data_IF_468958798444
#
_entry.id   IF_468958798444
#
_cell.length_a   1.000
_cell.length_b   1.000
_cell.length_c   1.000
_cell.angle_alpha   90.00
_cell.angle_beta   90.00
_cell.angle_gamma   90.00
#
_symmetry.space_group_name_H-M   'P 1'
#
loop_
_entity.id
_entity.type
_entity.pdbx_description
1 polymer ?
#
# COMPACT_ATOMS: atom_id res chain seq x y z
N UNK A 1 -20.40 -12.75 -11.63
CA UNK A 1 -18.92 -12.37 -11.12
C UNK A 1 -18.51 -12.32 -12.62
N UNK A 2 -17.54 -11.60 -13.45
CA UNK A 2 -16.57 -11.84 -14.38
C UNK A 2 -15.48 -11.77 -13.42
N UNK A 3 -14.95 -13.36 -13.64
CA UNK A 3 -13.95 -13.53 -12.94
C UNK A 3 -12.96 -12.80 -14.14
N UNK A 4 -12.63 -12.49 -15.06
CA UNK A 4 -11.76 -11.84 -16.07
C UNK A 4 -11.51 -10.80 -15.62
N UNK A 5 -12.48 -9.68 -15.08
CA UNK A 5 -12.09 -8.17 -14.60
C UNK A 5 -11.37 -8.20 -13.10
N UNK A 6 -12.06 -9.03 -12.60
CA UNK A 6 -11.61 -9.55 -10.86
C UNK A 6 -9.79 -9.76 -10.83
N UNK A 7 -9.63 -10.21 -11.79
CA UNK A 7 -8.11 -10.94 -11.85
C UNK A 7 -6.99 -9.39 -12.01
N UNK A 8 -7.29 -8.82 -13.02
CA UNK A 8 -6.41 -7.59 -13.54
C UNK A 8 -6.53 -6.73 -12.22
N UNK A 9 -8.02 -6.08 -12.00
CA UNK A 9 -7.68 -5.71 -10.48
C UNK A 9 -7.69 -5.90 -9.78
N UNK A 10 -7.19 -7.15 -9.01
CA UNK A 10 -6.30 -7.61 -7.71
C UNK A 10 -5.22 -7.47 -7.92
N UNK A 11 -4.23 -7.74 -8.79
CA UNK A 11 -3.11 -7.70 -9.54
C UNK A 11 -2.59 -6.37 -9.35
N UNK A 12 -3.58 -5.30 -10.25
CA UNK A 12 -3.35 -3.97 -9.87
C UNK A 12 -3.46 -3.33 -8.31
N UNK A 13 -4.00 -4.09 -7.76
CA UNK A 13 -4.33 -3.51 -6.01
C UNK A 13 -2.69 -3.91 -5.53
N UNK A 14 -2.79 -5.02 -5.68
CA UNK A 14 -1.25 -5.87 -4.85
C UNK A 14 -0.27 -4.53 -5.30
N UNK A 15 -0.02 -4.16 -6.75
CA UNK A 15 1.25 -3.82 -7.40
C UNK A 15 1.08 -2.19 -6.31
N UNK A 16 -0.47 -1.65 -6.93
CA UNK A 16 -0.56 -0.58 -5.94
C UNK A 16 0.39 -0.14 -4.57
N UNK A 17 -0.30 -1.39 -3.57
CA UNK A 17 0.11 -1.54 -2.46
C UNK A 17 1.43 -1.17 -2.43
N UNK A 18 2.13 -2.20 -3.13
CA UNK A 18 3.63 -3.16 -2.75
C UNK A 18 4.49 -1.53 -3.00
N UNK A 19 3.84 -0.94 -4.80
CA UNK A 19 4.96 0.09 -4.23
C UNK A 19 4.92 1.07 -2.79
N UNK A 20 3.30 1.52 -2.62
CA UNK A 20 3.13 2.36 -1.90
C UNK A 20 4.00 2.15 -0.41
N UNK A 21 4.14 0.83 -0.03
CA UNK A 21 4.51 0.26 0.86
C UNK A 21 6.46 0.43 0.80
N UNK A 22 6.93 0.57 -0.62
CA UNK A 22 8.09 0.37 -0.92
C UNK A 22 8.77 2.04 -0.98
N UNK A 23 7.81 3.32 -1.38
CA UNK A 23 8.16 4.33 -0.86
C UNK A 23 7.85 4.65 0.26
N UNK A 24 6.79 4.45 1.27
CA UNK A 24 6.73 4.67 2.79
C UNK A 24 7.62 3.87 3.61
N UNK A 25 8.41 2.95 3.02
CA UNK A 25 9.41 2.36 3.68
C UNK A 25 10.74 3.06 3.39
N UNK A 26 10.90 3.74 2.23
CA UNK A 26 12.15 4.40 1.64
C UNK A 26 12.25 5.54 2.30
N UNK A 27 11.07 6.42 3.41
CA UNK A 27 10.99 7.42 3.43
C UNK A 27 10.92 8.36 2.13
N UNK A 28 10.65 8.14 0.92
CA UNK A 28 10.61 8.91 0.08
C UNK A 28 9.41 9.94 -0.26
N UNK A 29 8.76 10.02 -1.34
CA UNK A 29 7.50 10.99 -1.55
C UNK A 29 6.48 10.37 -0.75
N UNK A 30 5.94 11.25 0.54
CA UNK A 30 5.18 10.36 0.67
C UNK A 30 3.50 11.04 0.14
N UNK A 31 3.98 11.72 -0.64
CA UNK A 31 2.59 11.89 -1.68
C UNK A 31 2.23 10.80 -2.92
N UNK A 32 2.61 10.52 -3.14
CA UNK A 32 3.10 9.49 -4.38
C UNK A 32 2.64 8.51 -3.20
N UNK A 33 3.28 7.80 -2.05
CA UNK A 33 3.24 6.80 -1.32
C UNK A 33 1.49 7.02 -0.84
N UNK A 34 1.33 8.03 -0.39
CA UNK A 34 -0.38 8.30 -0.08
C UNK A 34 -1.53 8.24 -1.45
N UNK A 35 -1.25 8.65 -1.98
CA UNK A 35 -2.01 8.29 -3.85
C UNK A 35 -2.07 6.69 -4.05
N UNK A 36 -1.16 6.18 -4.05
CA UNK A 36 -0.72 4.93 -4.29
C UNK A 36 -1.44 4.14 -3.51
N UNK A 37 -1.55 4.06 -1.78
CA UNK A 37 -2.18 3.40 -0.96
C UNK A 37 -3.37 3.57 -0.77
N UNK A 38 -4.00 4.64 -1.15
CA UNK A 38 -5.33 4.99 -1.43
C UNK A 38 -6.28 4.24 -2.36
N UNK A 39 -5.30 4.79 -3.96
CA UNK A 39 -6.33 3.68 -4.99
C UNK A 39 -5.89 2.27 -4.50
N UNK A 40 -5.01 1.59 -4.08
CA UNK A 40 -4.77 0.21 -3.39
C UNK A 40 -6.51 0.03 -2.53
N UNK A 41 -6.16 0.59 -1.41
CA UNK A 41 -7.35 0.79 -0.70
C UNK A 41 -9.23 0.27 -1.31
N UNK A 42 -9.08 1.49 -2.75
CA UNK A 42 -10.25 1.77 -3.53
C UNK A 42 -10.61 0.06 -4.32
N UNK A 43 -9.45 0.00 -5.19
CA UNK A 43 -9.61 -0.98 -5.75
C UNK A 43 -9.99 -2.28 -4.95
N UNK A 44 -9.49 -2.94 -3.58
CA UNK A 44 -9.36 -3.69 -2.82
C UNK A 44 -11.10 -3.75 -2.41
N UNK A 45 -11.46 -2.59 -1.60
CA UNK A 45 -13.18 -2.02 -1.55
C UNK A 45 -14.03 -2.50 -2.29
N UNK A 46 -13.50 -1.68 -3.63
CA UNK A 46 -14.22 -2.59 -4.84
C UNK A 46 -14.58 -3.91 -4.86
N UNK A 47 -13.37 -4.44 -4.80
CA UNK A 47 -13.30 -5.63 -5.29
C UNK A 47 -14.20 -6.79 -4.21
N UNK A 48 -14.04 -6.29 -2.36
CA UNK A 48 -14.44 -6.76 -1.53
C UNK A 48 -16.26 -6.78 -1.22
N UNK A 49 -16.97 -5.58 -1.76
CA UNK A 49 -18.11 -5.43 -1.85
C UNK A 49 -18.95 -6.42 -3.38
N UNK A 50 -17.64 -6.03 -4.67
CA UNK A 50 -18.34 -7.21 -5.40
C UNK A 50 -18.23 -8.37 -5.10
N UNK A 51 -17.74 -9.14 -4.45
CA UNK A 51 -17.41 -10.23 -3.93
C UNK A 51 -18.79 -10.91 -2.63
N UNK A 52 -18.64 -9.68 -2.05
CA UNK A 52 -19.28 -9.88 -0.56
C UNK A 52 -19.73 -10.95 -0.02
N UNK A 53 -20.99 -11.57 0.74
CA UNK A 53 -20.69 -12.54 0.86
C UNK A 53 -20.45 -13.54 0.73
N UNK A 54 -20.15 -13.84 -0.72
CA UNK A 54 -19.68 -14.93 -1.24
C UNK A 54 -17.79 -15.06 -1.58
N UNK A 55 -17.34 -14.06 -1.00
CA UNK A 55 -15.71 -14.37 -0.87
C UNK A 55 -14.93 -14.92 -0.16
N UNK A 56 -15.86 -15.57 0.41
CA UNK A 56 -15.24 -16.86 1.75
C UNK A 56 -15.77 -18.19 0.56
N UNK A 57 -16.23 -18.38 -0.36
CA UNK A 57 -16.97 -19.69 -1.41
C UNK A 57 -15.20 -20.13 -2.04
N UNK A 58 -15.34 -21.67 -1.39
CA UNK A 58 -13.96 -22.37 -2.14
C UNK A 58 -13.61 -22.04 -3.49
N UNK A 59 -14.88 -21.83 -4.55
CA UNK A 59 -14.57 -21.25 -6.02
C UNK A 59 -13.94 -20.13 -6.01
N UNK A 60 -14.22 -18.72 -5.38
CA UNK A 60 -13.71 -17.79 -5.24
C UNK A 60 -12.52 -17.68 -5.01
N UNK A 61 -12.37 -18.33 -3.53
CA UNK A 61 -10.90 -18.57 -3.00
C UNK A 61 -9.63 -18.73 -3.86
N UNK A 62 -10.17 -20.12 -4.68
CA UNK A 62 -9.38 -20.79 -5.42
C UNK A 62 -9.10 -20.07 -6.68
N UNK A 63 -10.26 -19.26 -7.15
CA UNK A 63 -9.60 -18.26 -8.40
C UNK A 63 -8.59 -17.08 -7.97
N UNK A 64 -9.15 -16.70 -6.82
CA UNK A 64 -8.36 -15.17 -6.25
C UNK A 64 -6.85 -16.03 -5.66
N UNK A 65 -6.43 -17.65 -4.73
CA UNK A 65 -5.43 -17.98 -5.00
C UNK A 65 -4.93 -18.10 -6.24
N UNK A 66 -5.17 -18.73 -7.33
CA UNK A 66 -4.40 -18.54 -8.81
C UNK A 66 -3.74 -17.72 -9.00
N UNK A 67 -4.52 -16.15 -8.98
CA UNK A 67 -3.76 -14.85 -9.54
C UNK A 67 -3.19 -14.83 -8.60
N UNK A 68 -3.47 -14.84 -7.61
CA UNK A 68 -2.24 -14.46 -6.09
C UNK A 68 -0.58 -15.22 -6.67
N UNK A 69 -1.10 -16.60 -6.93
CA UNK A 69 0.02 -17.66 -6.99
C UNK A 69 0.95 -17.36 -8.81
N UNK A 70 0.02 -16.63 -9.56
CA UNK A 70 0.73 -16.01 -10.99
C UNK A 70 1.25 -14.48 -11.03
N UNK A 71 0.72 -13.25 -9.88
CA UNK A 71 1.26 -12.30 -9.17
C UNK A 71 2.34 -12.29 -8.97
N UNK A 72 3.06 -12.40 -10.06
CA UNK A 72 4.78 -11.85 -9.54
C UNK A 72 5.07 -10.87 -9.46
N UNK A 73 5.00 -9.83 -8.22
CA UNK A 73 5.63 -8.84 -7.77
C UNK A 73 7.00 -8.25 -8.03
N UNK A 74 6.91 -7.39 -9.61
CA UNK A 74 8.60 -7.00 -9.83
C UNK A 74 9.20 -6.98 -8.63
N UNK A 75 10.39 -7.91 -8.69
CA UNK A 75 11.44 -7.19 -7.04
C UNK A 75 12.31 -5.43 -7.76
N UNK A 76 11.57 -4.49 -8.15
CA UNK A 76 12.22 -3.31 -8.13
C UNK A 76 13.22 -3.22 -6.68
N UNK A 77 14.07 -3.68 -7.09
CA UNK A 77 15.03 -2.97 -6.01
C UNK A 77 15.20 -1.42 -5.61
N UNK A 78 15.10 -0.99 -4.76
CA UNK A 78 14.55 0.33 -4.22
C UNK A 78 15.98 0.68 -3.79
N UNK A 79 17.19 0.72 -4.96
CA UNK A 79 18.32 0.86 -4.37
C UNK A 79 19.23 2.75 -5.00
N UNK A 80 18.20 3.12 -5.66
CA UNK A 80 18.33 4.26 -6.77
C UNK A 80 17.70 5.57 -5.36
N UNK A 81 16.77 5.81 -4.30
CA UNK A 81 16.11 7.01 -4.15
C UNK A 81 16.93 7.56 -2.18
N UNK A 82 17.94 6.58 -2.16
CA UNK A 82 18.76 7.05 -1.25
C UNK A 82 19.92 8.52 -2.12
N UNK A 83 19.09 9.33 -2.30
CA UNK A 83 20.22 10.62 -2.64
C UNK A 83 19.27 11.81 -2.64
N UNK A 84 18.54 12.36 -2.23
CA UNK A 84 18.07 13.60 -1.66
C UNK A 84 18.68 13.97 -0.26
N UNK A 85 19.80 14.90 0.05
CA UNK A 85 20.35 15.17 1.03
C UNK A 85 19.55 16.67 1.75
N UNK A 86 19.13 16.65 2.41
CA UNK A 86 18.79 17.68 3.21
C UNK A 86 20.10 19.11 3.22
N UNK A 87 20.16 19.54 2.16
CA UNK A 87 21.45 20.64 2.59
C UNK A 87 20.56 21.74 1.94
N UNK A 88 20.43 22.51 2.79
CA UNK A 88 20.47 24.18 2.44
C UNK A 88 19.17 24.53 2.27
N UNK A 89 18.21 25.21 2.94
CA UNK A 89 17.32 26.04 2.95
C UNK A 89 16.94 26.68 4.33
N UNK A 90 17.77 26.24 5.20
CA UNK A 90 18.48 27.58 6.55
C UNK A 90 18.29 28.89 6.15
N UNK A 91 17.32 29.29 5.28
CA UNK A 91 17.29 30.54 5.73
C UNK A 91 15.41 31.57 5.37
N UNK A 92 14.69 30.58 6.22
CA UNK A 92 13.73 31.03 5.94
C UNK A 92 12.71 30.30 7.07
N UNK A 93 12.46 30.90 8.93
CA UNK A 93 12.01 30.71 10.07
C UNK A 93 11.42 29.31 10.18
N UNK A 94 11.85 29.36 11.58
CA UNK A 94 11.42 28.16 12.37
C UNK A 94 9.89 27.65 12.59
N UNK A 95 8.96 29.16 12.63
CA UNK A 95 8.01 28.58 12.24
C UNK A 95 7.33 27.51 10.77
N UNK A 96 8.12 27.65 9.94
CA UNK A 96 7.90 27.29 8.48
C UNK A 96 8.39 25.87 8.53
N UNK A 97 9.34 25.67 9.10
CA UNK A 97 9.65 24.13 9.20
C UNK A 97 8.89 22.96 10.27
N UNK A 98 8.53 23.53 11.55
CA UNK A 98 7.43 23.09 11.75
C UNK A 98 6.26 23.14 11.08
N UNK A 99 5.64 23.72 10.21
CA UNK A 99 4.37 23.22 9.84
C UNK A 99 4.64 22.87 8.72
N UNK A 100 5.73 22.39 8.11
CA UNK A 100 6.33 21.33 6.85
C UNK A 100 6.53 20.01 7.15
N UNK A 101 7.34 19.87 8.84
CA UNK A 101 7.51 18.18 9.54
C UNK A 101 6.00 17.79 9.69
N UNK A 102 5.20 18.82 10.17
CA UNK A 102 3.55 18.46 10.75
C UNK A 102 2.50 18.37 9.25
N UNK A 103 2.77 18.59 8.50
CA UNK A 103 1.89 18.18 6.94
C UNK A 103 2.68 16.87 6.71
N UNK A 104 4.17 16.63 6.81
CA UNK A 104 4.67 14.91 6.45
C UNK A 104 4.19 14.03 7.66
N UNK A 105 4.32 14.32 8.58
CA UNK A 105 3.78 13.47 9.67
C UNK A 105 2.30 13.22 9.27
N UNK A 106 1.11 14.32 8.94
CA UNK A 106 0.16 14.07 8.45
C UNK A 106 -0.22 13.52 7.37
N UNK A 107 0.49 13.27 6.64
CA UNK A 107 0.28 12.35 5.05
C UNK A 107 1.16 10.72 5.03
N UNK A 108 2.31 11.25 6.22
CA UNK A 108 2.89 9.75 6.28
C UNK A 108 1.99 8.92 7.64
N UNK A 109 1.38 9.20 8.40
CA UNK A 109 -0.12 8.98 9.05
C UNK A 109 -1.37 8.73 8.20
N UNK A 110 -1.81 9.18 7.40
CA UNK A 110 -2.80 9.16 6.45
C UNK A 110 -2.42 7.93 5.42
N UNK A 111 -0.70 7.74 5.07
CA UNK A 111 -0.61 6.57 3.96
C UNK A 111 -0.66 5.23 5.19
N UNK A 112 0.21 5.36 6.04
CA UNK A 112 0.17 3.95 6.85
C UNK A 112 -1.07 3.33 7.17
N UNK A 113 -2.41 4.89 7.71
CA UNK A 113 -3.88 4.17 7.51
C UNK A 113 -4.50 3.30 6.52
N UNK A 114 -3.95 3.85 5.39
CA UNK A 114 -4.45 3.28 3.93
C UNK A 114 -3.86 1.93 3.64
N UNK A 115 -2.28 1.78 4.02
CA UNK A 115 -1.81 0.09 3.95
C UNK A 115 -1.70 -0.41 4.71
N UNK A 116 -2.78 -0.02 6.03
CA UNK A 116 -3.33 -1.35 7.16
C UNK A 116 -4.65 -1.40 6.45
N UNK A 117 -5.45 -0.58 5.90
CA UNK A 117 -6.56 -0.70 5.30
C UNK A 117 -6.22 -2.26 4.23
N UNK A 118 -5.73 -2.07 3.42
CA UNK A 118 -5.62 -2.63 2.19
C UNK A 118 -4.98 -4.01 2.82
N UNK A 119 -4.14 -3.95 3.71
CA UNK A 119 -3.93 -5.36 4.46
C UNK A 119 -4.74 -5.97 5.20
N UNK A 120 -5.56 -5.20 5.93
CA UNK A 120 -6.95 -6.18 6.38
C UNK A 120 -8.12 -6.38 5.54
N UNK A 121 -8.27 -5.76 4.66
CA UNK A 121 -8.74 -5.74 3.60
C UNK A 121 -8.63 -7.46 2.92
N UNK A 122 -7.24 -7.33 2.22
CA UNK A 122 -6.58 -8.94 1.88
C UNK A 122 -6.98 -9.63 3.07
N UNK A 123 -6.89 -10.05 4.22
CA UNK A 123 -7.02 -10.70 5.00
C UNK A 123 -8.57 -11.00 4.91
N UNK A 124 -9.68 -10.31 5.52
CA UNK A 124 -10.93 -10.70 5.49
C UNK A 124 -11.60 -10.99 4.11
N UNK A 125 -10.51 -10.82 2.86
CA UNK A 125 -10.90 -11.79 1.89
C UNK A 125 -10.42 -13.03 1.87
N UNK A 126 -9.53 -13.17 2.47
CA UNK A 126 -8.33 -14.47 2.82
C UNK A 126 -7.03 -14.70 1.95
N UNK A 127 -6.73 -13.58 1.42
CA UNK A 127 -5.45 -13.12 0.94
C UNK A 127 -4.32 -13.34 1.34
N UNK A 128 -4.04 -13.64 3.12
CA UNK A 128 -2.74 -13.73 3.21
C UNK A 128 -1.71 -13.51 2.70
N UNK A 129 -1.74 -14.99 2.15
CA UNK A 129 -1.00 -15.71 1.09
C UNK A 129 -0.13 -14.91 0.34
N UNK A 130 -0.59 -13.55 -0.04
CA UNK A 130 -0.10 -13.07 -1.13
C UNK A 130 -0.19 -11.32 -1.11
N UNK A 131 0.09 -11.26 -0.04
CA UNK A 131 -0.25 -9.91 0.94
C UNK A 131 1.55 -9.60 0.45
N UNK A 132 1.69 -8.23 -0.04
CA UNK A 132 3.24 -7.90 -0.22
C UNK A 132 4.23 -8.19 0.64
N UNK A 133 5.25 -8.41 0.78
CA UNK A 133 6.43 -8.71 2.13
C UNK A 133 6.74 -6.85 2.46
N UNK A 134 6.50 -5.82 1.64
CA UNK A 134 7.17 -4.82 1.91
C UNK A 134 5.55 -3.90 2.57
N UNK A 135 4.60 -4.66 2.14
CA UNK A 135 3.41 -3.78 3.06
C UNK A 135 2.94 -4.49 4.03
N UNK A 136 4.15 -5.65 4.77
CA UNK A 136 4.08 -6.26 5.75
C UNK A 136 5.11 -5.56 6.28
N UNK A 137 6.18 -5.30 6.27
CA UNK A 137 6.95 -4.55 7.02
C UNK A 137 6.71 -2.98 6.86
N UNK A 138 5.61 -2.42 6.28
CA UNK A 138 5.40 -1.07 6.32
C UNK A 138 4.33 -1.18 7.20
N UNK A 139 3.55 -1.99 7.47
CA UNK A 139 2.54 -1.99 8.35
C UNK A 139 2.95 -1.86 9.73
N UNK A 140 4.19 -3.11 10.63
CA UNK A 140 4.81 -3.28 11.38
C UNK A 140 5.72 -1.97 11.91
N UNK A 141 6.37 -1.20 10.29
CA UNK A 141 7.08 -0.23 10.69
C UNK A 141 6.28 1.07 11.21
N UNK A 142 4.88 1.12 10.58
CA UNK A 142 3.81 2.07 10.74
C UNK A 142 3.08 1.62 12.82
N UNK A 143 3.43 0.98 13.04
CA UNK A 143 2.82 0.33 14.92
C UNK A 143 3.56 0.85 15.75
N UNK A 144 5.09 0.23 15.20
CA UNK A 144 6.57 0.92 16.26
C UNK A 144 6.33 2.30 16.40
N UNK A 145 6.13 3.00 15.93
CA UNK A 145 5.84 4.86 15.90
C UNK A 145 4.84 5.38 16.24
N UNK A 146 3.63 4.66 16.81
CA UNK A 146 2.54 5.19 17.29
C UNK A 146 2.80 5.37 18.27
#
# INVERSE_FOLDING_TARGET
MNSQADLPNLAMALEYADLAAALYLAGGSDHAARLLAAAAEEVLGDLAKLLGPHAHSDEVQTLLARVALRYKAPQMDTRMAAGVRPSQLGLLGDDYSDFAEQRRNEVRSATASYLRAAWYTLEAMGLEAVIPQRLQKAVDHSTIYL
#
